data_IF_163225502542
#
_entry.id   IF_163225502542
#
_cell.length_a   1.000
_cell.length_b   1.000
_cell.length_c   1.000
_cell.angle_alpha   90.00
_cell.angle_beta   90.00
_cell.angle_gamma   90.00
#
_symmetry.space_group_name_H-M   'P 1'
#
loop_
_entity.id
_entity.type
_entity.pdbx_description
1 polymer ?
#
# COMPACT_ATOMS: atom_id res chain seq x y z
N UNK A 1 -3.40 -13.45 -17.14
CA UNK A 1 -3.02 -12.26 -16.86
C UNK A 1 -3.12 -11.13 -17.40
N UNK A 2 -3.02 -9.90 -16.98
CA UNK A 2 -3.44 -8.22 -17.73
C UNK A 2 -2.56 -8.03 -18.23
N UNK A 3 -2.68 -6.91 -19.57
CA UNK A 3 -1.74 -6.63 -20.92
C UNK A 3 -0.75 -6.03 -19.94
N UNK A 4 -0.91 -4.74 -19.60
CA UNK A 4 0.62 -4.11 -18.76
C UNK A 4 1.53 -4.95 -18.08
N UNK A 5 1.13 -6.21 -17.43
CA UNK A 5 1.79 -6.99 -16.94
C UNK A 5 2.39 -7.64 -17.99
N UNK A 6 2.08 -8.33 -18.81
CA UNK A 6 2.40 -9.01 -19.83
C UNK A 6 3.63 -8.07 -20.78
N UNK A 7 2.87 -6.95 -21.15
CA UNK A 7 4.11 -6.43 -22.23
C UNK A 7 5.33 -5.93 -21.46
N UNK A 8 5.27 -6.22 -19.71
CA UNK A 8 6.39 -6.35 -19.15
C UNK A 8 7.45 -7.16 -19.40
N UNK A 9 6.80 -8.35 -19.12
CA UNK A 9 6.95 -9.47 -19.12
C UNK A 9 7.49 -9.71 -20.32
N UNK A 10 6.87 -9.59 -21.41
CA UNK A 10 7.56 -9.66 -22.91
C UNK A 10 8.74 -8.38 -23.12
N UNK A 11 9.47 -7.11 -22.26
CA UNK A 11 10.16 -6.97 -22.33
C UNK A 11 11.77 -7.00 -21.65
N UNK A 12 11.13 -7.40 -20.29
CA UNK A 12 12.15 -8.08 -19.31
C UNK A 12 11.47 -9.02 -18.89
N UNK A 13 11.16 -9.80 -18.83
CA UNK A 13 10.38 -11.40 -17.90
C UNK A 13 11.52 -12.55 -17.85
N UNK A 14 12.48 -12.33 -19.15
CA UNK A 14 13.53 -13.52 -19.33
C UNK A 14 15.17 -12.75 -18.55
N UNK A 15 15.26 -11.74 -18.50
CA UNK A 15 16.29 -11.09 -17.33
C UNK A 15 16.74 -11.81 -16.00
N UNK A 16 17.66 -11.63 -15.60
CA UNK A 16 17.87 -12.05 -14.34
C UNK A 16 17.54 -11.19 -13.21
N UNK A 17 16.74 -11.82 -12.08
CA UNK A 17 16.57 -11.09 -10.84
C UNK A 17 17.40 -11.42 -9.73
N UNK A 18 18.32 -9.89 -9.87
CA UNK A 18 19.62 -10.25 -9.28
C UNK A 18 18.96 -10.01 -7.33
N UNK A 19 17.74 -8.87 -6.53
CA UNK A 19 17.51 -8.86 -5.67
C UNK A 19 15.79 -9.26 -5.60
N UNK A 20 15.36 -9.82 -4.24
CA UNK A 20 13.95 -9.42 -4.26
C UNK A 20 13.84 -8.90 -2.89
N UNK A 21 12.77 -8.21 -2.53
CA UNK A 21 12.51 -7.27 -1.33
C UNK A 21 11.09 -8.05 -0.99
N UNK A 22 10.64 -7.98 0.13
CA UNK A 22 9.23 -7.61 0.94
C UNK A 22 9.14 -6.51 1.07
N UNK A 23 7.91 -5.77 0.53
CA UNK A 23 7.67 -4.36 1.14
C UNK A 23 6.28 -4.13 1.95
N UNK A 24 6.04 -3.74 2.38
CA UNK A 24 5.14 -3.39 3.42
C UNK A 24 4.43 -2.34 3.42
N UNK A 25 3.32 -1.78 3.88
CA UNK A 25 2.58 -0.41 3.56
C UNK A 25 1.90 -0.73 4.15
N UNK A 26 1.51 0.37 5.36
CA UNK A 26 0.32 0.36 6.20
C UNK A 26 -0.82 0.78 5.39
N UNK A 27 -2.40 -0.06 5.69
CA UNK A 27 -3.70 0.12 5.31
C UNK A 27 -3.86 1.27 5.64
N UNK A 28 -4.55 2.33 5.09
CA UNK A 28 -4.67 3.75 5.24
C UNK A 28 -5.83 3.67 6.20
N UNK A 29 -5.36 5.01 7.58
CA UNK A 29 -5.97 4.80 8.68
C UNK A 29 -7.43 5.53 8.49
N UNK A 30 -7.87 5.93 7.18
CA UNK A 30 -9.69 5.97 7.04
C UNK A 30 -10.38 5.00 6.79
N UNK A 31 -9.52 4.08 6.24
CA UNK A 31 -10.20 2.88 5.91
C UNK A 31 -10.69 1.77 7.25
N UNK A 32 -9.11 2.15 7.87
CA UNK A 32 -9.36 1.06 9.27
C UNK A 32 -10.67 1.98 10.40
N UNK A 33 -10.64 3.46 10.07
CA UNK A 33 -11.31 3.99 10.94
C UNK A 33 -13.05 3.66 10.52
N UNK A 34 -12.76 3.65 8.84
CA UNK A 34 -13.99 3.17 8.68
C UNK A 34 -14.81 1.37 8.97
N UNK A 35 -13.57 0.95 9.03
CA UNK A 35 -14.63 -0.53 9.39
C UNK A 35 -14.78 -0.95 10.78
N UNK A 36 -14.06 -0.03 11.79
CA UNK A 36 -14.34 -0.10 13.09
C UNK A 36 -15.37 0.86 13.37
N UNK A 37 -16.26 1.74 12.75
CA UNK A 37 -17.32 2.20 12.62
C UNK A 37 -18.35 1.31 12.52
N UNK A 38 -18.04 0.63 11.07
CA UNK A 38 -18.90 -0.31 10.55
C UNK A 38 -18.96 -1.75 11.65
N UNK A 39 -17.99 -1.97 12.07
CA UNK A 39 -18.25 -2.99 12.91
C UNK A 39 -18.40 -2.89 15.11
N UNK A 40 -18.75 -1.46 14.83
CA UNK A 40 -18.99 -1.06 15.81
C UNK A 40 -17.65 -1.03 17.12
N UNK A 41 -16.56 -1.05 16.29
CA UNK A 41 -14.84 -1.31 17.11
C UNK A 41 -14.50 -2.79 17.25
N UNK A 42 -15.33 -3.51 16.81
CA UNK A 42 -15.09 -4.72 17.08
C UNK A 42 -13.78 -5.02 16.33
N UNK A 43 -13.80 -4.37 14.36
CA UNK A 43 -12.47 -4.97 14.42
C UNK A 43 -11.31 -4.69 14.38
N UNK A 44 -10.92 -3.17 15.73
CA UNK A 44 -9.95 -2.67 16.43
C UNK A 44 -9.73 -4.01 17.61
N UNK A 45 -10.78 -4.22 18.10
CA UNK A 45 -10.47 -4.85 19.11
C UNK A 45 -10.09 -6.52 18.79
N UNK A 46 -10.41 -6.98 17.69
CA UNK A 46 -9.93 -8.60 17.09
C UNK A 46 -8.82 -8.30 16.57
N UNK A 47 -8.29 -6.85 15.61
CA UNK A 47 -6.95 -6.91 15.78
C UNK A 47 -5.57 -7.11 16.86
N UNK A 48 -6.11 -6.11 18.00
CA UNK A 48 -5.60 -7.03 18.94
C UNK A 48 -5.41 -8.14 19.68
N UNK A 49 -6.83 -8.34 19.43
CA UNK A 49 -6.91 -9.99 20.08
C UNK A 49 -5.56 -11.35 19.00
N UNK A 50 -5.78 -10.78 18.10
CA UNK A 50 -4.94 -11.64 16.96
C UNK A 50 -3.31 -10.74 17.06
N UNK A 51 -3.19 -10.13 18.10
CA UNK A 51 -1.55 -9.90 17.91
C UNK A 51 -1.32 -8.70 17.17
N UNK A 52 -1.81 -8.23 15.96
CA UNK A 52 -1.80 -7.48 14.98
C UNK A 52 -1.70 -5.59 15.68
N UNK A 53 0.14 -5.05 15.48
CA UNK A 53 0.09 -3.66 15.55
C UNK A 53 -0.48 -3.17 14.33
N UNK A 54 -0.67 -3.01 13.02
CA UNK A 54 -1.15 -2.43 11.69
C UNK A 54 -1.78 -3.36 11.05
N UNK A 55 -2.26 -3.40 10.14
CA UNK A 55 -2.71 -4.31 8.81
C UNK A 55 -1.82 -4.00 7.83
N UNK A 56 -1.09 -4.57 7.56
CA UNK A 56 -0.55 -4.13 5.71
C UNK A 56 -0.91 -4.94 4.77
N UNK A 57 -0.36 -3.92 3.30
CA UNK A 57 -0.51 -4.30 2.32
C UNK A 57 0.91 -5.06 2.43
N UNK A 58 1.37 -6.45 1.34
CA UNK A 58 2.58 -6.87 0.95
C UNK A 58 2.57 -6.68 -0.43
N UNK A 59 4.36 -5.89 -1.14
CA UNK A 59 4.20 -6.30 -2.56
C UNK A 59 5.79 -6.73 -2.45
N UNK A 60 6.15 -7.25 -3.22
CA UNK A 60 7.58 -7.57 -4.17
C UNK A 60 8.38 -6.42 -4.44
N UNK A 61 9.27 -5.98 -4.07
CA UNK A 61 10.45 -5.30 -4.72
C UNK A 61 11.34 -6.02 -6.18
N UNK A 62 11.33 -6.61 -7.24
CA UNK A 62 12.23 -7.39 -8.08
C UNK A 62 12.91 -6.44 -8.54
N UNK A 63 14.71 -6.21 -8.48
CA UNK A 63 15.45 -5.92 -8.98
C UNK A 63 15.92 -6.83 -10.22
N UNK A 64 15.61 -6.28 -11.30
CA UNK A 64 15.96 -7.19 -12.52
C UNK A 64 17.76 -6.51 -12.89
N UNK A 65 18.37 -7.22 -13.60
CA UNK A 65 19.33 -7.01 -14.47
C UNK A 65 19.51 -6.62 -16.22
N UNK A 66 19.56 -4.96 -15.66
CA UNK A 66 19.02 -4.30 -17.38
C UNK A 66 20.06 -5.01 -18.09
N UNK A 67 19.99 -5.67 -19.25
CA UNK A 67 21.19 -6.47 -20.26
C UNK A 67 20.62 -5.59 -21.40
N UNK A 68 20.04 -4.07 -21.07
CA UNK A 68 20.22 -2.93 -22.08
C UNK A 68 21.60 -3.20 -23.13
N UNK A 69 21.32 -3.53 -24.05
CA UNK A 69 22.53 -3.59 -25.72
C UNK A 69 22.82 -2.50 -25.50
N UNK A 70 23.71 -1.86 -24.70
CA UNK A 70 25.10 -0.51 -24.42
C UNK A 70 25.65 -0.61 -25.82
N UNK A 71 25.17 0.09 -26.45
CA UNK A 71 25.83 1.16 -27.86
C UNK A 71 26.90 0.56 -27.62
N UNK A 72 28.04 0.19 -28.99
CA UNK A 72 29.64 0.10 -28.50
C UNK A 72 30.15 0.73 -27.97
N UNK A 73 29.26 2.41 -28.21
CA UNK A 73 30.35 3.19 -27.13
C UNK A 73 30.09 3.27 -25.59
N UNK A 74 28.53 3.12 -25.22
CA UNK A 74 28.75 3.05 -24.01
C UNK A 74 29.28 1.94 -23.16
N UNK A 75 29.53 0.54 -23.84
CA UNK A 75 30.12 -0.01 -23.82
C UNK A 75 31.93 -0.19 -23.22
N UNK A 76 31.98 1.11 -23.96
CA UNK A 76 33.21 1.60 -23.70
C UNK A 76 33.61 2.35 -22.61
N UNK A 77 32.70 3.62 -22.65
CA UNK A 77 32.67 4.34 -21.57
C UNK A 77 32.44 3.48 -20.04
N UNK A 78 31.47 2.82 -20.07
CA UNK A 78 30.69 1.91 -18.49
C UNK A 78 31.87 0.60 -18.36
N UNK A 79 32.87 0.53 -19.31
CA UNK A 79 33.78 -0.93 -18.88
C UNK A 79 34.90 -0.11 -18.05
N UNK A 80 34.84 1.19 -17.54
CA UNK A 80 35.53 1.86 -17.10
C UNK A 80 34.60 1.50 -14.94
N UNK A 81 33.42 1.54 -15.38
CA UNK A 81 32.54 1.00 -13.69
C UNK A 81 31.52 0.40 -14.03
N UNK A 82 31.78 -0.82 -13.59
CA UNK A 82 30.74 -2.20 -13.00
C UNK A 82 29.84 -1.96 -12.62
N UNK A 83 28.69 -0.94 -12.83
CA UNK A 83 27.27 -1.23 -12.59
C UNK A 83 26.88 -1.14 -13.65
N UNK A 84 26.45 -2.60 -13.52
CA UNK A 84 25.61 -2.98 -14.15
C UNK A 84 24.04 -2.26 -13.87
N UNK A 85 23.67 -2.14 -15.04
CA UNK A 85 22.39 -1.14 -14.78
C UNK A 85 21.27 -1.78 -14.48
N UNK A 86 20.49 -1.68 -13.64
CA UNK A 86 19.38 -2.73 -12.95
C UNK A 86 18.39 -1.95 -13.06
N UNK A 87 16.90 -2.48 -12.91
CA UNK A 87 15.49 -1.75 -13.00
C UNK A 87 14.92 -2.65 -12.05
N UNK A 88 13.84 -1.99 -10.94
CA UNK A 88 13.22 -2.68 -10.22
C UNK A 88 11.71 -2.19 -10.55
N UNK A 89 11.14 -3.47 -10.12
CA UNK A 89 9.83 -3.43 -10.03
C UNK A 89 8.87 -3.81 -9.22
N UNK A 90 7.91 -3.05 -8.99
CA UNK A 90 6.91 -3.43 -7.72
C UNK A 90 6.05 -4.30 -8.20
N UNK A 91 6.12 -5.26 -8.25
CA UNK A 91 5.30 -6.72 -7.87
C UNK A 91 4.09 -6.44 -6.89
N UNK A 92 2.65 -6.48 -7.39
CA UNK A 92 1.97 -6.52 -6.11
C UNK A 92 0.09 -6.84 -6.83
N UNK A 93 -0.75 -7.43 -5.79
CA UNK A 93 -1.96 -7.65 -5.82
C UNK A 93 -2.85 -6.88 -5.51
N UNK A 94 -3.20 -5.54 -5.99
CA UNK A 94 -4.54 -4.73 -5.21
C UNK A 94 -5.89 -5.75 -6.09
N UNK A 95 -6.92 -5.31 -6.72
CA UNK A 95 -7.87 -5.64 -7.63
C UNK A 95 -6.84 -6.77 -8.71
N UNK A 96 -6.16 -6.30 -9.58
CA UNK A 96 -5.84 -7.01 -10.31
C UNK A 96 -3.90 -7.45 -9.99
N UNK A 97 -3.50 -8.17 -10.57
CA UNK A 97 -1.84 -8.32 -10.20
C UNK A 97 -1.33 -7.01 -11.22
N UNK A 98 -0.74 -6.33 -10.51
CA UNK A 98 0.24 -4.95 -11.37
C UNK A 98 1.64 -5.47 -11.12
N UNK A 99 2.41 -5.36 -12.42
CA UNK A 99 3.40 -4.67 -12.38
C UNK A 99 3.98 -3.19 -12.64
N UNK A 100 4.84 -2.71 -11.60
CA UNK A 100 5.22 -1.29 -12.18
C UNK A 100 6.38 -0.55 -11.54
N UNK A 101 7.00 0.62 -11.97
CA UNK A 101 7.81 1.07 -11.65
C UNK A 101 7.77 1.66 -9.71
N UNK A 102 8.43 1.42 -8.68
CA UNK A 102 7.85 2.05 -7.53
C UNK A 102 7.50 3.15 -7.39
N UNK A 103 7.21 4.36 -6.77
CA UNK A 103 7.27 5.52 -5.94
C UNK A 103 7.88 5.61 -5.15
N UNK A 104 9.40 6.27 -5.43
CA UNK A 104 10.07 6.65 -3.72
C UNK A 104 9.54 8.42 -3.54
N UNK A 105 9.71 8.35 -2.39
CA UNK A 105 10.13 7.44 -1.01
C UNK A 105 8.82 6.92 -0.53
N UNK A 106 7.61 7.24 -0.83
CA UNK A 106 6.09 7.35 -0.39
C UNK A 106 5.83 5.74 0.01
N UNK A 107 6.20 5.31 -0.71
CA UNK A 107 5.54 3.74 -0.60
C UNK A 107 6.44 2.66 0.22
N UNK A 108 7.30 2.96 0.62
CA UNK A 108 9.02 2.18 1.50
C UNK A 108 8.95 2.10 2.69
N UNK A 109 7.52 1.76 3.66
CA UNK A 109 7.57 1.56 5.24
C UNK A 109 8.10 1.09 5.75
N UNK A 110 8.66 -0.53 5.02
CA UNK A 110 9.08 -1.25 5.92
C UNK A 110 9.19 -2.28 4.69
N UNK A 111 10.82 -2.43 4.51
CA UNK A 111 11.56 -3.55 3.33
C UNK A 111 12.57 -4.40 4.24
N UNK A 112 11.93 -5.99 3.21
CA UNK A 112 12.90 -7.01 3.59
C UNK A 112 13.76 -7.68 3.26
N UNK A 113 14.90 -8.19 2.83
CA UNK A 113 15.08 -8.50 2.13
C UNK A 113 14.60 -10.14 2.00
N UNK A 114 14.83 -10.92 0.53
CA UNK A 114 14.16 -12.45 0.12
C UNK A 114 15.41 -12.32 -0.32
N UNK A 115 16.53 -13.34 0.62
CA UNK A 115 17.55 -14.20 -0.60
C UNK A 115 17.22 -14.77 -1.29
N UNK A 116 18.03 -14.95 -2.48
CA UNK A 116 17.98 -15.49 -3.68
C UNK A 116 18.43 -17.23 -3.29
N UNK A 117 18.20 -18.60 -4.01
CA UNK A 117 18.75 -19.73 -3.70
C UNK A 117 19.56 -19.52 -4.60
N UNK A 118 21.36 -19.45 -4.00
CA UNK A 118 22.55 -19.98 -4.76
C UNK A 118 22.34 -20.95 -6.01
N UNK A 119 23.01 -20.46 -7.07
CA UNK A 119 23.17 -21.55 -8.27
C UNK A 119 21.97 -21.68 -8.91
N UNK A 120 20.41 -20.76 -8.59
CA UNK A 120 19.28 -20.78 -9.26
C UNK A 120 19.47 -19.25 -9.69
N UNK A 121 18.96 -19.53 -10.96
CA UNK A 121 18.62 -18.34 -11.58
C UNK A 121 16.85 -17.99 -11.71
N UNK A 122 16.62 -17.15 -11.28
CA UNK A 122 15.33 -16.21 -11.39
C UNK A 122 14.84 -15.58 -11.82
N UNK A 123 13.87 -15.22 -12.97
CA UNK A 123 13.11 -14.17 -14.25
C UNK A 123 11.69 -13.62 -13.60
N UNK A 124 11.70 -13.09 -13.48
CA UNK A 124 10.43 -12.30 -13.27
C UNK A 124 9.29 -13.57 -14.08
N UNK A 125 9.29 -14.31 -15.02
CA UNK A 125 8.86 -14.85 -15.84
C UNK A 125 8.41 -16.20 -15.35
N UNK A 126 9.52 -16.96 -14.90
CA UNK A 126 9.35 -18.17 -13.75
C UNK A 126 8.69 -17.49 -12.56
N UNK A 127 9.03 -16.37 -11.96
CA UNK A 127 8.26 -16.14 -10.73
C UNK A 127 6.65 -16.29 -10.99
N UNK A 128 6.47 -15.73 -11.88
CA UNK A 128 4.93 -15.42 -12.02
C UNK A 128 4.22 -16.58 -12.81
N UNK A 129 5.00 -17.35 -13.88
CA UNK A 129 4.64 -18.19 -14.36
C UNK A 129 4.22 -19.52 -13.54
N UNK A 130 5.23 -19.40 -12.70
CA UNK A 130 4.87 -20.69 -11.87
C UNK A 130 3.98 -20.87 -10.46
N UNK A 131 4.24 -19.99 -9.87
CA UNK A 131 3.29 -19.31 -8.80
C UNK A 131 1.57 -19.27 -9.74
N UNK A 132 1.69 -18.71 -10.85
CA UNK A 132 0.57 -18.67 -11.55
C UNK A 132 -0.39 -20.16 -12.11
N UNK A 133 0.43 -20.96 -12.47
CA UNK A 133 0.52 -22.48 -12.73
C UNK A 133 -0.36 -23.54 -11.51
N UNK A 134 0.19 -23.09 -10.35
CA UNK A 134 -0.15 -23.69 -9.11
C UNK A 134 -1.56 -23.07 -7.97
N UNK A 135 -0.91 -22.02 -8.07
CA UNK A 135 -2.79 -21.25 -7.56
C UNK A 135 -3.28 -20.82 -8.52
N UNK A 136 -4.51 -21.54 -8.74
CA UNK A 136 -5.42 -21.15 -9.73
C UNK A 136 -6.14 -20.01 -9.25
N UNK A 137 -6.24 -18.96 -8.33
CA UNK A 137 -6.96 -17.42 -7.63
C UNK A 137 -5.68 -16.88 -7.76
N UNK A 138 -4.45 -16.81 -8.04
CA UNK A 138 -3.46 -16.01 -9.07
C UNK A 138 -3.88 -14.68 -9.50
N UNK A 139 -4.85 -15.05 -10.32
CA UNK A 139 -5.51 -13.60 -10.88
C UNK A 139 -6.93 -13.10 -10.64
N UNK A 140 -7.66 -13.82 -9.79
CA UNK A 140 -8.96 -13.33 -9.15
C UNK A 140 -9.02 -12.81 -7.89
N UNK A 141 -9.38 -11.77 -8.04
CA UNK A 141 -10.04 -10.83 -6.63
C UNK A 141 -10.59 -11.46 -5.76
N UNK A 142 -10.87 -11.50 -4.12
CA UNK A 142 -11.52 -11.86 -2.92
C UNK A 142 -10.99 -11.19 -1.56
N UNK A 143 -11.04 -9.93 -1.47
CA UNK A 143 -10.81 -9.39 -0.49
C UNK A 143 -11.05 -10.35 0.64
N UNK A 144 -12.12 -11.14 0.81
CA UNK A 144 -12.74 -11.54 2.07
C UNK A 144 -12.38 -13.43 2.41
N UNK A 145 -12.06 -13.85 1.67
CA UNK A 145 -11.70 -15.47 1.90
C UNK A 145 -10.17 -15.63 1.30
N UNK A 146 -9.79 -14.90 1.14
CA UNK A 146 -8.48 -15.67 0.91
C UNK A 146 -7.01 -14.23 1.27
N UNK A 147 -6.92 -13.37 1.98
CA UNK A 147 -5.56 -12.72 2.65
C UNK A 147 -5.37 -11.78 1.89
N UNK A 148 -5.33 -11.24 0.35
CA UNK A 148 -5.65 -11.04 -0.73
C UNK A 148 -3.68 -10.97 -1.54
N UNK A 149 -3.44 -9.43 -0.98
CA UNK A 149 -2.28 -9.00 -1.34
C UNK A 149 -1.21 -10.09 -0.72
N UNK A 150 -1.23 -9.92 0.73
CA UNK A 150 -0.36 -11.20 1.14
C UNK A 150 -0.21 -12.25 0.99
N UNK A 151 -1.18 -13.37 0.65
CA UNK A 151 -1.32 -14.82 0.45
C UNK A 151 -0.42 -14.84 -0.97
N UNK A 152 -0.94 -13.47 -2.03
CA UNK A 152 -0.44 -13.30 -3.25
C UNK A 152 0.97 -13.33 -3.30
N UNK A 153 1.82 -12.33 -2.49
CA UNK A 153 3.32 -12.60 -2.08
C UNK A 153 4.02 -13.92 -1.31
N UNK A 154 2.83 -14.39 -0.42
CA UNK A 154 3.61 -15.29 0.42
C UNK A 154 3.65 -16.54 -0.94
N UNK A 155 2.59 -16.64 -1.48
CA UNK A 155 2.74 -17.91 -2.57
C UNK A 155 3.58 -17.34 -3.65
N UNK A 156 3.78 -16.36 -4.33
CA UNK A 156 4.99 -16.28 -5.05
C UNK A 156 6.22 -16.55 -4.08
N UNK A 157 6.54 -15.92 -3.34
CA UNK A 157 8.24 -16.32 -2.74
C UNK A 157 7.77 -18.20 -2.05
N UNK A 158 6.82 -18.84 -1.82
CA UNK A 158 6.83 -20.12 -0.82
C UNK A 158 6.98 -21.12 -2.00
N UNK A 159 6.37 -20.73 -3.28
CA UNK A 159 6.11 -21.75 -4.81
C UNK A 159 7.22 -21.83 -5.58
N UNK A 160 8.22 -20.78 -5.51
CA UNK A 160 9.14 -20.51 -6.06
C UNK A 160 10.51 -21.23 -5.38
N UNK A 161 10.26 -21.33 -4.09
CA UNK A 161 11.30 -22.28 -3.08
C UNK A 161 12.18 -20.92 -2.86
N UNK A 162 11.88 -19.84 -2.74
CA UNK A 162 12.39 -18.73 -1.53
C UNK A 162 12.30 -18.80 -0.22
N UNK A 163 11.65 -19.59 0.44
CA UNK A 163 10.64 -19.21 1.79
C UNK A 163 11.83 -19.83 2.92
N UNK A 164 12.53 -21.07 2.08
CA UNK A 164 13.69 -21.91 2.80
C UNK A 164 15.23 -20.74 3.01
N UNK A 165 14.86 -20.05 2.30
CA UNK A 165 16.36 -18.81 2.28
C UNK A 165 16.44 -18.06 3.07
N UNK A 166 14.36 -17.69 3.63
CA UNK A 166 14.84 -16.41 4.62
C UNK A 166 15.35 -16.95 5.72
N UNK A 167 16.26 -16.51 6.29
CA UNK A 167 16.95 -17.25 7.93
C UNK A 167 16.11 -16.05 8.75
N UNK A 168 16.11 -15.10 8.52
CA UNK A 168 15.83 -13.55 9.16
C UNK A 168 13.88 -13.69 9.89
N UNK A 169 14.19 -14.08 10.92
CA UNK A 169 12.50 -13.99 11.85
C UNK A 169 11.74 -12.97 11.25
N UNK A 170 11.97 -12.25 11.95
CA UNK A 170 11.64 -10.58 11.32
C UNK A 170 10.96 -10.81 9.52
N UNK A 171 11.68 -10.92 8.63
CA UNK A 171 11.21 -11.54 7.34
C UNK A 171 9.86 -12.42 7.22
N UNK A 172 10.23 -13.40 8.08
CA UNK A 172 9.22 -14.46 8.14
C UNK A 172 7.42 -14.12 8.74
N UNK A 173 8.01 -13.16 9.68
CA UNK A 173 6.43 -13.35 10.41
C UNK A 173 5.97 -11.96 9.59
N UNK A 174 7.31 -11.00 8.37
CA UNK A 174 6.08 -9.69 7.84
C UNK A 174 5.79 -10.53 6.42
N UNK A 175 6.18 -12.33 6.30
CA UNK A 175 5.94 -12.36 5.17
C UNK A 175 4.05 -12.87 5.24
N UNK A 176 5.12 -13.59 6.29
CA UNK A 176 3.33 -14.41 6.79
C UNK A 176 1.50 -13.33 6.81
N UNK A 177 0.66 -13.88 5.88
CA UNK A 177 -0.40 -13.46 6.10
C UNK A 177 -1.06 -13.22 7.67
N UNK A 178 -1.76 -12.06 7.55
CA UNK A 178 -2.68 -11.64 8.67
C UNK A 178 -3.89 -12.52 8.23
N UNK A 179 -4.88 -12.21 9.60
CA UNK A 179 -6.20 -13.17 9.28
C UNK A 179 -7.21 -12.41 9.16
N UNK A 180 -7.35 -12.07 7.58
CA UNK A 180 -8.07 -10.77 7.62
C UNK A 180 -9.30 -11.89 7.26
N UNK A 181 -9.62 -13.06 7.74
CA UNK A 181 -11.29 -13.81 7.30
C UNK A 181 -11.62 -13.29 9.00
N UNK A 182 -11.09 -13.50 9.82
CA UNK A 182 -11.11 -13.49 11.38
C UNK A 182 -11.84 -11.83 11.42
N UNK A 183 -10.70 -10.81 10.78
CA UNK A 183 -10.72 -9.79 10.68
C UNK A 183 -11.91 -9.24 10.41
N UNK A 184 -12.59 -9.54 9.30
CA UNK A 184 -14.14 -9.02 8.18
C UNK A 184 -14.70 -9.50 8.79
N UNK A 185 -14.53 -11.14 9.73
CA UNK A 185 -16.01 -11.63 10.64
C UNK A 185 -16.19 -10.83 11.40
N UNK A 186 -15.80 -9.77 11.91
CA UNK A 186 -16.14 -8.61 13.24
C UNK A 186 -17.29 -8.12 12.30
N UNK A 187 -17.34 -7.65 11.24
CA UNK A 187 -18.82 -7.02 10.24
C UNK A 187 -19.91 -7.72 10.23
N UNK A 188 -20.16 -9.25 10.63
CA UNK A 188 -21.35 -10.06 10.68
C UNK A 188 -21.61 -9.84 9.28
N UNK A 189 -23.11 -9.51 9.55
CA UNK A 189 -23.68 -9.51 7.75
C UNK A 189 -23.39 -8.27 6.80
N UNK A 190 -22.68 -7.11 7.24
CA UNK A 190 -21.94 -6.28 6.31
C UNK A 190 -20.57 -6.60 5.84
N UNK A 191 -20.18 -7.69 6.06
CA UNK A 191 -18.87 -8.48 5.58
C UNK A 191 -18.86 -8.01 3.99
N UNK A 192 -19.94 -8.22 3.52
CA UNK A 192 -20.28 -7.81 1.84
C UNK A 192 -19.97 -6.43 1.20
N UNK A 193 -20.18 -4.98 2.37
CA UNK A 193 -20.03 -3.66 2.06
C UNK A 193 -18.48 -3.85 1.99
N UNK A 194 -17.54 -4.53 2.84
CA UNK A 194 -16.22 -4.64 3.13
C UNK A 194 -15.48 -5.19 1.52
N UNK A 195 -15.83 -5.91 1.00
CA UNK A 195 -15.54 -6.52 -0.17
C UNK A 195 -16.02 -5.58 -1.56
N UNK A 196 -17.06 -4.83 -1.50
CA UNK A 196 -17.30 -3.48 -2.44
C UNK A 196 -16.56 -2.64 -2.44
N UNK A 197 -16.31 -1.60 -0.90
CA UNK A 197 -15.07 -0.91 -0.04
C UNK A 197 -13.97 -1.23 -0.70
N UNK A 198 -13.32 -2.69 -0.30
CA UNK A 198 -11.99 -2.95 -1.08
C UNK A 198 -11.98 -3.12 -2.74
N UNK A 199 -12.91 -3.21 -3.29
CA UNK A 199 -12.78 -3.29 -4.93
C UNK A 199 -12.82 -1.76 -5.22
N UNK A 200 -13.38 -1.23 -4.34
CA UNK A 200 -14.01 0.50 -4.44
C UNK A 200 -12.77 1.37 -4.44
N UNK A 201 -11.62 0.70 -3.44
CA UNK A 201 -10.41 1.76 -2.45
C UNK A 201 -9.80 1.89 -3.98
N UNK A 202 -9.41 0.72 -4.83
CA UNK A 202 -8.63 0.95 -6.41
C UNK A 202 -9.39 2.07 -6.72
N UNK A 203 -10.27 2.51 -6.88
CA UNK A 203 -10.95 3.51 -7.37
C UNK A 203 -11.63 4.66 -6.43
N UNK A 204 -11.51 4.98 -5.74
CA UNK A 204 -11.63 5.85 -4.20
C UNK A 204 -10.36 6.17 -4.28
N UNK A 205 -9.23 5.60 -4.21
CA UNK A 205 -7.53 5.94 -4.14
C UNK A 205 -7.89 6.97 -4.99
N UNK A 206 -7.66 6.33 -6.32
CA UNK A 206 -7.89 7.01 -7.56
C UNK A 206 -8.81 8.33 -7.59
N UNK A 207 -10.24 8.18 -7.23
CA UNK A 207 -10.90 9.34 -7.22
C UNK A 207 -10.51 10.32 -6.03
N UNK A 208 -9.99 10.20 -4.78
CA UNK A 208 -9.53 10.66 -3.76
C UNK A 208 -7.93 11.65 -4.17
N UNK A 209 -7.57 10.87 -4.71
CA UNK A 209 -5.84 11.48 -4.99
C UNK A 209 -6.19 11.93 -6.54
N UNK A 210 -7.38 11.33 -7.76
CA UNK A 210 -6.70 12.18 -8.67
C UNK A 210 -8.08 13.13 -9.03
N UNK A 211 -8.71 13.42 -7.77
CA UNK A 211 -9.62 15.16 -7.82
C UNK A 211 -8.86 16.15 -6.89
N UNK A 212 -7.13 15.64 -7.46
CA UNK A 212 -6.79 17.12 -6.95
C UNK A 212 -6.94 17.54 -5.59
N UNK A 213 -7.11 17.31 -4.81
CA UNK A 213 -6.91 17.23 -3.23
C UNK A 213 -5.74 17.54 -2.87
N UNK A 214 -5.25 19.00 -2.93
CA UNK A 214 -3.76 19.00 -2.55
C UNK A 214 -3.48 18.38 -1.20
N UNK A 215 -3.26 17.78 -0.65
CA UNK A 215 -2.72 17.25 0.30
C UNK A 215 -1.59 17.88 0.88
N UNK A 216 -1.34 18.93 1.47
CA UNK A 216 0.36 19.20 1.62
C UNK A 216 1.23 17.72 1.54
N UNK A 217 2.26 17.95 0.67
CA UNK A 217 2.92 16.76 0.37
C UNK A 217 3.50 16.51 1.59
N UNK A 218 3.38 14.81 2.56
CA UNK A 218 4.00 14.51 3.92
C UNK A 218 5.23 14.98 3.21
N UNK A 219 6.11 15.69 4.89
CA UNK A 219 7.31 16.04 4.87
C UNK A 219 8.41 14.53 4.31
N UNK A 220 8.84 14.87 3.43
CA UNK A 220 9.84 14.07 2.88
C UNK A 220 10.62 13.41 4.14
N UNK A 221 11.23 12.67 4.49
CA UNK A 221 11.84 12.62 5.76
C UNK A 221 12.97 11.73 4.28
N UNK A 222 14.32 13.12 4.56
CA UNK A 222 15.46 12.61 4.22
C UNK A 222 16.13 11.87 5.07
N UNK A 223 16.07 10.67 4.43
CA UNK A 223 16.71 9.39 4.79
C UNK A 223 17.81 9.16 4.25
N UNK A 224 19.15 10.06 5.33
CA UNK A 224 20.68 10.19 5.32
C UNK A 224 20.26 8.44 5.50
N UNK A 225 20.60 7.87 4.28
CA UNK A 225 21.81 6.21 4.19
C UNK A 225 22.94 6.79 4.60
N UNK A 226 23.27 6.25 6.07
CA UNK A 226 24.38 6.41 6.23
C UNK A 226 25.33 5.16 5.55
N UNK A 227 25.78 5.56 4.48
CA UNK A 227 26.94 4.98 3.83
C UNK A 227 28.27 5.02 4.83
N UNK A 228 28.77 4.25 5.10
CA UNK A 228 30.38 4.46 5.31
C UNK A 228 31.01 5.16 7.26
N UNK A 229 29.91 4.33 7.66
CA UNK A 229 30.29 4.49 9.16
C UNK A 229 31.86 3.38 9.52
N UNK A 230 32.58 3.92 8.63
CA UNK A 230 34.01 3.47 9.72
C UNK A 230 34.12 2.87 10.88
N UNK A 231 33.80 1.83 11.17
CA UNK A 231 34.50 1.29 12.64
C UNK A 231 35.62 1.21 12.86
N UNK A 232 36.11 2.41 13.13
CA UNK A 232 37.76 2.18 13.88
C UNK A 232 37.72 1.27 15.25
N UNK A 233 37.81 0.04 14.78
CA UNK A 233 38.05 -0.88 15.90
C UNK A 233 38.93 -0.21 16.72
N UNK A 234 38.89 0.23 18.46
CA UNK A 234 39.37 0.65 18.79
C UNK A 234 39.99 -0.68 19.62
N UNK A 235 41.36 -0.71 19.34
CA UNK A 235 42.47 -1.65 19.32
C UNK A 235 43.05 -1.58 20.72
N UNK A 236 42.44 -2.34 21.68
CA UNK A 236 43.14 -2.13 23.50
C UNK A 236 44.23 -3.10 23.28
N UNK A 237 45.08 -2.15 23.09
CA UNK A 237 46.49 -2.65 22.84
C UNK A 237 46.89 -2.37 24.55
N UNK A 238 46.35 -3.44 25.32
CA UNK A 238 46.95 -3.75 26.86
C UNK A 238 49.14 -4.27 26.97
N UNK A 239 49.71 -3.88 26.94
CA UNK A 239 51.14 -4.53 27.06
C UNK A 239 51.80 -3.52 26.89
N UNK A 240 52.10 -3.14 28.22
CA UNK A 240 53.41 -3.83 29.57
C UNK A 240 54.56 -3.11 28.98
N UNK A 241 55.24 -2.37 29.70
CA UNK A 241 56.79 -1.96 30.03
C UNK A 241 57.77 -2.61 28.86
N UNK A 242 58.50 -1.65 27.99
CA UNK A 242 60.10 -2.26 27.81
C UNK A 242 60.60 -0.78 27.15
N UNK A 243 61.30 0.02 27.30
CA UNK A 243 62.77 0.67 27.60
C UNK A 243 62.54 1.44 26.40
N UNK A 244 63.37 2.57 25.86
CA UNK A 244 64.40 3.05 25.17
C UNK A 244 63.87 3.36 23.94
N UNK A 245 63.66 4.57 22.88
CA UNK A 245 64.66 4.84 21.67
C UNK A 245 64.23 6.23 21.78
N UNK A 246 65.30 6.77 21.21
CA UNK A 246 65.38 8.51 20.84
C UNK A 246 64.61 9.31 19.86
N UNK A 247 64.25 10.46 19.90
CA UNK A 247 64.37 11.59 19.08
C UNK A 247 64.46 11.58 17.57
N UNK A 248 63.59 11.88 16.29
CA UNK A 248 63.82 12.85 15.31
C UNK A 248 62.64 13.01 14.84
N UNK A 249 62.14 14.27 14.07
CA UNK A 249 61.72 14.49 13.01
C UNK A 249 60.08 14.92 13.59
N UNK A 250 59.95 16.02 14.46
CA UNK A 250 58.44 16.60 14.10
C UNK A 250 59.03 18.21 12.87
N UNK A 251 58.35 18.03 11.62
CA UNK A 251 58.73 19.19 10.67
C UNK A 251 57.42 20.08 10.99
N UNK A 252 57.67 21.27 11.15
CA UNK A 252 56.79 22.13 10.91
C UNK A 252 55.78 22.35 9.46
N UNK A 253 54.59 22.53 9.65
CA UNK A 253 53.31 23.35 8.68
C UNK A 253 52.45 23.60 9.33
N UNK A 254 52.73 25.41 9.91
CA UNK A 254 51.76 26.27 9.99
C UNK A 254 51.29 26.92 9.23
N UNK A 255 49.93 27.06 8.36
CA UNK A 255 49.52 28.09 8.24
C UNK A 255 48.49 28.37 7.08
N UNK A 256 47.29 29.22 7.11
CA UNK A 256 46.44 29.79 6.26
C UNK A 256 45.23 29.03 5.58
N UNK A 257 44.07 29.06 5.72
CA UNK A 257 43.73 30.59 6.16
C UNK A 257 41.51 30.52 6.19
N UNK A 258 41.66 31.37 6.81
CA UNK A 258 40.12 32.08 6.80
C UNK A 258 39.55 32.11 5.14
N UNK A 259 38.12 31.70 5.47
CA UNK A 259 37.46 32.19 4.77
C UNK A 259 35.80 31.93 4.80
N UNK A 260 35.70 33.00 5.75
CA UNK A 260 34.22 32.97 5.75
C UNK A 260 33.26 34.02 5.03
N UNK A 261 32.30 33.20 4.53
CA UNK A 261 31.99 34.18 2.70
C UNK A 261 30.71 34.27 3.93
N UNK A 262 30.25 35.94 4.05
CA UNK A 262 28.85 36.28 4.86
C UNK A 262 27.79 36.02 3.56
N UNK A 263 26.82 35.19 3.19
CA UNK A 263 25.71 35.09 2.58
C UNK A 263 24.34 35.21 3.47
N UNK A 264 23.64 36.00 2.90
CA UNK A 264 22.39 36.35 3.54
C UNK A 264 21.33 35.68 4.43
N UNK A 265 21.20 36.06 5.67
CA UNK A 265 19.91 36.34 5.67
C UNK A 265 19.20 34.81 6.48
N UNK A 266 20.12 33.86 7.12
CA UNK A 266 18.88 32.76 8.06
C UNK A 266 19.86 32.72 8.98
N UNK A 267 19.24 33.31 10.34
CA UNK A 267 20.07 32.77 11.47
C UNK A 267 20.46 31.43 11.86
N UNK A 268 21.60 31.13 11.75
CA UNK A 268 22.01 29.91 11.88
C UNK A 268 21.89 29.56 13.90
N UNK A 269 21.53 28.86 14.20
CA UNK A 269 20.83 28.83 15.96
C UNK A 269 21.79 27.81 15.56
N UNK A 270 23.54 28.16 16.08
CA UNK A 270 24.66 27.37 16.48
C UNK A 270 23.94 26.90 18.13
N UNK A 271 23.79 25.64 18.06
CA UNK A 271 23.17 24.86 19.31
C UNK A 271 24.49 24.27 19.35
N UNK A 272 24.88 25.13 21.18
CA UNK A 272 26.19 25.03 21.67
C UNK A 272 26.39 23.45 22.81
N UNK A 273 25.07 23.15 23.23
CA UNK A 273 24.61 22.38 24.19
C UNK A 273 24.18 20.94 23.95
N UNK A 274 24.22 19.67 24.32
CA UNK A 274 23.71 18.74 24.17
C UNK A 274 22.25 18.45 24.50
N UNK A 275 21.80 19.68 25.56
CA UNK A 275 20.62 20.00 26.28
C UNK A 275 19.70 20.59 25.04
N UNK A 276 20.28 21.38 24.50
CA UNK A 276 19.81 21.90 23.83
C UNK A 276 19.24 21.41 22.32
N UNK A 277 19.68 20.63 22.18
CA UNK A 277 19.25 19.54 20.79
C UNK A 277 18.42 18.56 20.92
N UNK A 278 18.46 18.17 22.12
CA UNK A 278 17.10 17.34 22.93
C UNK A 278 16.05 17.54 22.77
N UNK A 279 16.07 19.65 23.62
CA UNK A 279 14.79 20.14 23.40
C UNK A 279 14.14 20.15 22.23
N UNK A 280 15.08 20.63 21.29
CA UNK A 280 14.53 20.61 19.89
C UNK A 280 14.15 19.41 19.18
N UNK A 281 14.31 18.35 19.60
CA UNK A 281 14.02 17.38 19.17
C UNK A 281 12.76 16.68 19.71
N UNK A 282 12.29 17.24 21.17
CA UNK A 282 11.86 16.73 21.50
C UNK A 282 10.23 17.92 21.06
N UNK A 283 10.30 19.36 20.89
CA UNK A 283 9.46 20.19 20.52
C UNK A 283 8.91 19.91 18.81
N UNK A 284 10.03 19.48 18.23
CA UNK A 284 9.78 18.71 16.99
C UNK A 284 8.47 17.51 16.71
N UNK A 285 9.25 16.34 18.05
CA UNK A 285 8.15 15.82 17.86
C UNK A 285 6.06 15.95 18.93
N UNK A 286 6.71 17.13 19.48
CA UNK A 286 5.29 17.67 19.63
C UNK A 286 4.74 18.59 18.67
N UNK A 287 5.33 19.15 18.30
CA UNK A 287 4.77 19.81 17.09
C UNK A 287 4.23 18.76 16.00
N UNK A 288 5.01 17.78 15.94
CA UNK A 288 4.58 16.38 14.48
C UNK A 288 3.19 15.66 15.14
N UNK A 289 3.14 15.27 16.57
CA UNK A 289 1.91 15.19 17.01
C UNK A 289 1.10 16.18 16.65
N UNK A 290 0.82 17.46 17.16
CA UNK A 290 0.35 18.35 17.35
C UNK A 290 -0.59 18.49 15.79
N UNK A 291 0.42 18.23 14.40
CA UNK A 291 -0.06 18.59 12.78
C UNK A 291 -1.08 17.39 13.18
N UNK A 292 -0.68 16.25 12.87
CA UNK A 292 -1.49 14.69 12.71
C UNK A 292 -2.61 14.87 13.69
N UNK A 293 -2.64 15.87 15.15
CA UNK A 293 -3.93 15.76 15.94
C UNK A 293 -5.05 16.53 15.45
N UNK A 294 -4.04 17.62 14.30
CA UNK A 294 -5.36 18.75 13.58
C UNK A 294 -5.62 18.24 12.58
N UNK A 295 -5.11 17.33 11.61
CA UNK A 295 -5.19 16.74 10.37
C UNK A 295 -6.26 15.61 10.61
N UNK A 296 -5.99 14.94 11.60
CA UNK A 296 -7.00 13.98 11.86
C UNK A 296 -8.45 14.50 12.67
N UNK A 297 -8.46 15.52 12.93
CA UNK A 297 -9.57 17.03 13.28
C UNK A 297 -10.30 16.45 11.97
N UNK A 298 -9.89 17.54 11.19
CA UNK A 298 -10.39 17.71 9.86
C UNK A 298 -10.90 16.98 9.43
N UNK A 299 -10.58 15.50 9.22
CA UNK A 299 -10.49 14.35 8.94
C UNK A 299 -12.08 13.64 9.39
N UNK A 300 -12.11 14.00 10.81
CA UNK A 300 -13.54 13.75 11.51
C UNK A 300 -14.43 14.32 11.19
N UNK A 301 -14.19 16.08 11.06
CA UNK A 301 -15.17 16.88 10.68
C UNK A 301 -15.69 16.45 9.49
N UNK A 302 -14.77 16.37 8.16
CA UNK A 302 -15.38 15.89 6.99
C UNK A 302 -16.24 14.83 6.68
N UNK A 303 -15.77 14.04 7.28
CA UNK A 303 -16.29 12.22 7.19
C UNK A 303 -17.80 12.51 8.17
N UNK A 304 -17.77 13.57 9.19
CA UNK A 304 -18.99 14.11 9.80
C UNK A 304 -20.01 14.74 9.04
N UNK A 305 -19.48 15.69 8.12
CA UNK A 305 -20.29 16.21 7.35
C UNK A 305 -20.85 15.77 6.17
N UNK A 306 -20.47 14.29 5.95
CA UNK A 306 -20.55 13.85 4.95
C UNK A 306 -21.93 12.70 5.18
N UNK A 307 -21.51 12.17 6.91
CA UNK A 307 -22.34 11.62 7.36
C UNK A 307 -23.93 12.39 7.66
N UNK A 308 -23.77 13.09 8.04
CA UNK A 308 -24.88 14.30 8.12
C UNK A 308 -25.20 14.59 7.02
N UNK A 309 -24.96 14.92 5.93
CA UNK A 309 -25.56 15.00 4.53
C UNK A 309 -26.18 13.69 3.84
N UNK A 310 -25.72 12.75 3.79
CA UNK A 310 -26.90 11.09 3.82
C UNK A 310 -27.70 11.13 4.65
N UNK A 311 -27.79 11.21 6.04
CA UNK A 311 -28.76 11.05 6.76
C UNK A 311 -29.90 12.26 6.14
N UNK A 312 -29.49 13.56 5.80
CA UNK A 312 -30.18 14.57 5.77
C UNK A 312 -30.99 13.95 3.96
N UNK A 313 -30.21 13.55 3.13
CA UNK A 313 -30.94 13.11 2.31
C UNK A 313 -31.63 11.81 1.95
N UNK A 314 -31.69 11.14 3.46
CA UNK A 314 -32.27 9.90 3.88
C UNK A 314 -33.90 10.52 4.51
N UNK A 315 -33.36 11.26 4.80
CA UNK A 315 -34.54 11.75 5.80
C UNK A 315 -35.53 12.61 4.45
N UNK A 316 -34.69 13.08 3.62
CA UNK A 316 -35.53 13.86 3.08
C UNK A 316 -36.12 12.92 1.88
N UNK A 317 -35.69 11.92 1.20
CA UNK A 317 -36.41 11.04 0.70
C UNK A 317 -37.50 10.26 1.37
N UNK A 318 -37.81 9.97 2.67
CA UNK A 318 -38.48 9.94 3.39
C UNK A 318 -39.62 10.74 3.69
N UNK A 319 -39.11 12.26 3.69
CA UNK A 319 -40.33 13.11 3.41
C UNK A 319 -41.00 12.51 2.46
N UNK A 320 -40.34 12.67 1.11
CA UNK A 320 -41.01 12.82 -0.15
C UNK A 320 -41.80 11.34 -0.37
N UNK A 321 -41.19 10.32 0.28
CA UNK A 321 -42.26 9.14 0.34
C UNK A 321 -43.53 9.38 1.17
N UNK A 322 -42.99 10.12 2.41
CA UNK A 322 -44.43 10.29 3.39
C UNK A 322 -45.80 11.10 2.37
N UNK A 323 -45.16 12.01 1.93
CA UNK A 323 -46.09 12.65 1.05
C UNK A 323 -47.15 12.66 -0.09
N UNK A 324 -46.15 11.59 -0.82
CA UNK A 324 -47.11 10.70 -1.59
C UNK A 324 -48.17 9.83 -1.29
N UNK A 325 -47.52 8.97 0.21
CA UNK A 325 -48.37 8.47 0.74
C UNK A 325 -49.61 8.40 0.63
N UNK A 326 -49.45 10.21 1.29
CA UNK A 326 -50.97 10.87 1.93
C UNK A 326 -51.87 11.11 0.80
N UNK A 327 -51.00 11.53 -0.28
CA UNK A 327 -51.83 11.75 -1.56
C UNK A 327 -52.94 10.50 -1.97
N UNK A 328 -51.99 9.69 -1.93
CA UNK A 328 -52.72 7.89 -2.13
C UNK A 328 -54.01 8.09 -1.60
N UNK A 329 -53.57 7.64 -0.80
CA UNK A 329 -54.74 8.20 0.79
C UNK A 329 -56.10 9.03 0.77
N UNK A 330 -55.82 10.05 0.15
CA UNK A 330 -56.85 11.24 0.05
C UNK A 330 -57.30 10.84 -1.07
N UNK A 331 -56.97 10.38 -2.10
CA UNK A 331 -57.80 9.85 -3.34
C UNK A 331 -58.51 8.54 -3.06
N UNK A 332 -57.97 7.43 -2.28
CA UNK A 332 -58.95 6.52 -2.29
C UNK A 332 -59.94 7.10 -1.11
N UNK A 333 -59.51 8.35 0.09
CA UNK A 333 -61.00 8.48 0.36
C UNK A 333 -61.93 9.34 0.10
N UNK A 334 -61.88 10.32 -0.89
CA UNK A 334 -62.58 11.04 -1.06
C UNK A 334 -63.43 10.36 -2.57
N UNK A 335 -63.40 9.14 -2.39
CA UNK A 335 -64.07 7.99 -3.40
C UNK A 335 -64.94 8.77 -4.44
N UNK A 336 -64.04 9.16 -5.35
CA UNK A 336 -64.51 9.32 -6.82
C UNK A 336 -65.04 7.99 -7.06
N UNK A 337 -66.64 7.81 -6.66
CA UNK A 337 -67.44 6.90 -7.13
C UNK A 337 -67.44 7.10 -8.78
N UNK A 338 -66.52 6.79 -9.84
CA UNK A 338 -66.59 6.87 -10.99
C UNK A 338 -67.30 5.49 -11.67
N UNK A 339 -68.73 5.96 -11.98
CA UNK A 339 -69.89 5.15 -12.30
C UNK A 339 -69.02 4.01 -13.00
N UNK A 340 -69.29 2.79 -12.53
CA UNK A 340 -69.14 1.40 -13.09
C UNK A 340 -69.43 1.74 -14.67
N UNK A 341 -68.92 1.24 -15.46
CA UNK A 341 -68.81 1.06 -17.06
C UNK A 341 -70.39 -0.36 -17.06
N UNK A 342 -71.33 0.28 -17.55
CA UNK A 342 -72.10 -0.76 -17.97
C UNK A 342 -71.75 -1.93 -18.49
N UNK A 343 -72.34 -2.76 -18.33
CA UNK A 343 -71.68 -4.13 -18.64
C UNK A 343 -71.75 -4.38 -20.31
N UNK A 344 -71.47 -3.94 -21.01
CA UNK A 344 -71.85 -4.65 -22.54
C UNK A 344 -70.91 -6.22 -22.55
N UNK A 345 -71.75 -7.22 -22.04
CA UNK A 345 -72.01 -8.25 -23.17
C UNK A 345 -71.53 -8.46 -24.48
N UNK A 346 -70.50 -8.59 -24.93
CA UNK A 346 -69.52 -8.91 -25.92
C UNK A 346 -68.76 -9.97 -26.29
N UNK A 347 -70.01 -11.40 -26.40
CA UNK A 347 -69.12 -12.86 -26.69
C UNK A 347 -68.26 -12.66 -27.66
N UNK A 348 -67.11 -12.72 -27.46
CA UNK A 348 -66.31 -13.17 -28.60
C UNK A 348 -65.01 -14.35 -28.22
N UNK A 349 -65.57 -15.04 -29.07
CA UNK A 349 -65.10 -17.02 -29.16
C UNK A 349 -63.27 -16.59 -29.58
N UNK A 350 -62.63 -16.88 -28.24
CA UNK A 350 -61.34 -17.26 -28.53
C UNK A 350 -61.02 -18.63 -28.82
N UNK A 351 -61.04 -19.35 -29.93
CA UNK A 351 -60.50 -20.58 -30.08
C UNK A 351 -58.94 -20.61 -29.75
N UNK A 352 -59.02 -22.00 -28.75
CA UNK A 352 -57.99 -22.63 -28.59
C UNK A 352 -57.14 -23.26 -29.71
N UNK A 353 -56.22 -22.66 -30.26
CA UNK A 353 -55.48 -23.96 -31.12
C UNK A 353 -53.98 -23.82 -29.69
N UNK A 354 -54.23 -25.58 -30.26
CA UNK A 354 -53.31 -26.22 -29.34
C UNK A 354 -52.26 -26.50 -29.90
N UNK A 355 -51.32 -25.64 -29.63
CA UNK A 355 -49.83 -25.98 -30.50
C UNK A 355 -48.74 -27.07 -29.83
N UNK A 356 -48.93 -28.13 -30.00
CA UNK A 356 -48.09 -29.32 -29.63
C UNK A 356 -46.41 -29.05 -30.37
N UNK A 357 -45.59 -29.70 -30.04
CA UNK A 357 -44.53 -30.04 -30.58
C UNK A 357 -43.36 -29.28 -31.99
N UNK A 358 -42.20 -29.55 -31.39
CA UNK A 358 -41.02 -30.24 -32.01
C UNK A 358 -39.89 -30.35 -31.22
N UNK A 359 -39.38 -31.30 -31.14
CA UNK A 359 -37.98 -31.66 -30.85
C UNK A 359 -36.97 -30.84 -31.91
N UNK A 360 -35.25 -30.54 -31.73
CA UNK A 360 -34.36 -31.23 -31.64
C UNK A 360 -32.87 -30.60 -30.47
#
# INVERSE_FOLDING_TARGET
MPVKVRKILEQVGDNPVVKIQLGRTPVEAVLILFLNILSSWKFANKKIELGYDEIYHNYLLITIQNEKKLNVLQRMVEASKRTVGSIVYKLEKAHRVRLMKPVFPTEFVDVFDIPLTPNKTFTLNRLITTASNIDKHFYTYDAANNNMCQTFVENIVDINGLTSNIIENTTRIALKPQDAKALVATLGSRSDIVKHITDLGGTVDKWIFDHKIKWKKPLVKEFVLIGNMHVKAKNDITNSNTDNITNSTIVDIQRSSDNTTVINGMTDTVIENADDAFNAVVALEEDEKKEKRNQLIIIIFSVLLVILLCVGAIIFIFFIWQNRKNELMEKESTGDVQDKPKSESSSSVVTYVNGNEKKY
#
